data_IF_152770709241
#
_entry.id   IF_152770709241
#
_cell.length_a   1.000
_cell.length_b   1.000
_cell.length_c   1.000
_cell.angle_alpha   90.00
_cell.angle_beta   90.00
_cell.angle_gamma   90.00
#
_symmetry.space_group_name_H-M   'P 1'
#
loop_
_entity.id
_entity.type
_entity.pdbx_description
1 polymer ?
#
# COMPACT_ATOMS: atom_id res chain seq x y z
N UNK A 1 3.11 -6.55 6.09
CA UNK A 1 3.40 -5.39 6.81
C UNK A 1 3.17 -3.97 6.87
N UNK A 2 1.92 -3.26 7.50
CA UNK A 2 1.24 -2.46 7.21
C UNK A 2 2.65 -1.18 8.37
N UNK A 3 3.20 -0.31 7.70
CA UNK A 3 4.42 0.47 8.22
C UNK A 3 4.44 1.91 8.03
N UNK A 4 4.76 2.70 9.26
CA UNK A 4 5.16 4.35 8.82
C UNK A 4 6.72 4.00 8.99
N UNK A 5 7.38 5.21 8.00
CA UNK A 5 8.90 5.90 7.81
C UNK A 5 8.85 6.68 9.11
N UNK A 6 9.91 6.56 9.82
CA UNK A 6 9.92 7.28 10.92
C UNK A 6 10.45 8.78 11.18
N UNK A 7 10.36 9.13 10.21
CA UNK A 7 11.01 10.72 9.39
C UNK A 7 10.12 11.23 8.51
N UNK A 8 9.25 10.54 8.01
CA UNK A 8 7.57 10.96 7.54
C UNK A 8 6.80 11.40 8.59
N UNK A 9 6.62 10.19 9.62
CA UNK A 9 5.92 10.12 10.49
C UNK A 9 6.14 11.75 11.61
N UNK A 10 7.17 11.79 11.79
CA UNK A 10 7.56 12.56 12.80
C UNK A 10 7.45 14.30 12.13
N UNK A 11 8.09 14.32 10.77
CA UNK A 11 7.62 15.46 9.73
C UNK A 11 5.83 16.02 10.22
N UNK A 12 5.44 14.69 10.22
CA UNK A 12 3.82 14.96 9.76
C UNK A 12 3.03 15.34 10.80
N UNK A 13 3.68 14.97 12.02
CA UNK A 13 3.36 15.45 13.79
C UNK A 13 3.62 16.54 13.82
N UNK A 14 4.86 17.46 13.43
CA UNK A 14 5.49 18.33 13.91
C UNK A 14 4.64 19.61 12.81
N UNK A 15 4.68 19.05 11.65
CA UNK A 15 3.53 19.92 10.65
C UNK A 15 2.07 19.89 11.35
N UNK A 16 1.34 18.84 12.14
CA UNK A 16 0.14 18.89 12.33
C UNK A 16 0.24 19.75 13.82
N UNK A 17 1.69 19.43 14.55
CA UNK A 17 0.86 20.94 15.78
C UNK A 17 1.21 22.08 15.34
N UNK A 18 1.95 22.52 14.43
CA UNK A 18 1.86 23.81 13.45
C UNK A 18 0.50 24.17 12.87
N UNK A 19 -0.71 23.02 12.82
CA UNK A 19 -2.36 23.47 12.07
C UNK A 19 -1.62 23.15 11.06
N UNK A 20 -0.96 22.97 10.65
CA UNK A 20 -0.81 22.34 8.78
C UNK A 20 -1.41 21.28 8.56
N UNK A 21 -2.68 21.60 7.95
CA UNK A 21 -3.30 20.34 6.98
C UNK A 21 -2.97 19.48 6.58
N UNK A 22 -2.56 18.19 7.03
CA UNK A 22 -1.66 17.52 5.31
C UNK A 22 -2.59 16.57 4.74
N UNK A 23 -2.88 17.42 3.70
CA UNK A 23 -3.01 16.64 2.10
C UNK A 23 -2.66 15.66 1.23
N UNK A 24 -3.50 14.57 1.03
CA UNK A 24 -2.15 13.59 -0.09
C UNK A 24 -1.20 14.29 -0.61
N UNK A 25 -1.32 15.54 -1.38
CA UNK A 25 -0.41 16.42 -1.94
C UNK A 25 0.76 16.69 -0.88
N UNK A 26 0.65 17.47 -0.23
CA UNK A 26 1.32 17.75 1.11
C UNK A 26 2.40 16.91 1.18
N UNK A 27 1.78 15.74 1.85
CA UNK A 27 2.66 14.30 1.49
C UNK A 27 3.32 13.91 0.88
N UNK A 28 3.23 13.77 -0.80
CA UNK A 28 3.94 13.42 -1.46
C UNK A 28 5.09 14.61 -1.53
N UNK A 29 4.65 15.98 -1.24
CA UNK A 29 6.22 16.71 -1.66
C UNK A 29 6.94 16.78 -0.65
N UNK A 30 6.31 16.57 0.99
CA UNK A 30 7.31 15.81 2.09
C UNK A 30 8.43 14.46 1.51
N UNK A 31 7.49 13.61 1.35
CA UNK A 31 8.41 12.34 0.76
C UNK A 31 9.62 12.75 0.06
N UNK A 32 9.06 13.49 -1.11
CA UNK A 32 10.13 14.33 -2.40
C UNK A 32 11.34 15.05 -1.22
N UNK A 33 11.11 15.91 -0.54
CA UNK A 33 11.86 16.42 0.08
C UNK A 33 13.09 15.53 1.02
N UNK A 34 12.24 14.77 1.77
CA UNK A 34 13.28 13.38 2.05
C UNK A 34 13.96 12.82 1.21
N UNK A 35 13.61 12.32 0.43
CA UNK A 35 14.52 11.80 -0.39
C UNK A 35 15.78 12.61 -1.17
N UNK A 36 15.28 14.24 -1.55
CA UNK A 36 15.86 15.23 -2.01
C UNK A 36 15.74 16.31 -1.34
N UNK A 37 16.89 16.38 -0.41
CA UNK A 37 16.59 17.70 0.61
C UNK A 37 17.32 18.85 -0.10
N UNK A 38 16.68 19.68 -1.08
CA UNK A 38 16.77 20.59 -1.55
C UNK A 38 15.95 22.17 -1.42
N UNK A 39 16.75 23.07 -1.71
CA UNK A 39 15.61 24.26 -1.31
C UNK A 39 14.38 24.22 -2.18
N UNK A 40 14.71 24.13 -2.97
CA UNK A 40 13.24 23.71 -4.44
C UNK A 40 12.02 22.60 -3.44
N UNK A 41 12.76 21.88 -3.49
CA UNK A 41 11.77 21.16 -3.03
C UNK A 41 11.38 21.47 -1.22
N UNK A 42 11.88 22.27 -0.30
CA UNK A 42 11.45 23.01 0.33
C UNK A 42 10.90 23.89 0.36
N UNK A 43 10.96 24.58 -0.53
CA UNK A 43 9.67 26.24 -1.52
C UNK A 43 8.27 25.48 -1.94
N UNK A 44 8.52 23.93 -2.19
CA UNK A 44 7.01 23.39 -2.71
C UNK A 44 6.12 23.12 -1.43
N UNK A 45 6.78 23.00 -0.07
CA UNK A 45 6.23 22.69 1.08
C UNK A 45 5.93 23.90 1.81
N UNK A 46 6.43 24.70 1.33
CA UNK A 46 6.25 25.82 2.16
C UNK A 46 5.24 26.27 1.27
N UNK A 47 5.09 26.57 0.03
CA UNK A 47 3.81 27.08 -1.14
C UNK A 47 2.80 26.31 -0.86
N UNK A 48 2.74 24.94 -0.30
CA UNK A 48 1.56 24.42 0.02
C UNK A 48 0.70 24.32 1.18
N UNK A 49 1.86 24.41 2.00
CA UNK A 49 1.43 24.69 3.56
C UNK A 49 0.85 26.07 3.44
N UNK A 50 1.42 27.00 3.20
CA UNK A 50 1.45 28.62 2.91
C UNK A 50 -0.32 28.72 3.13
N UNK A 51 -1.18 27.94 2.50
CA UNK A 51 -2.71 27.88 2.57
C UNK A 51 -3.35 28.24 3.56
N UNK A 52 -2.52 27.66 4.63
CA UNK A 52 -3.32 27.40 6.23
C UNK A 52 -2.11 28.39 7.10
N UNK A 53 -0.46 27.73 6.85
CA UNK A 53 0.20 28.98 7.91
C UNK A 53 1.75 28.97 7.21
N UNK A 54 2.23 30.28 7.34
CA UNK A 54 3.53 30.21 6.91
C UNK A 54 4.56 29.46 7.61
N UNK A 55 5.67 29.03 6.74
CA UNK A 55 6.84 28.14 7.52
C UNK A 55 7.76 28.86 7.54
N UNK A 56 8.57 29.23 8.12
CA UNK A 56 9.89 29.44 8.53
C UNK A 56 11.38 28.90 8.87
N UNK A 57 12.72 29.47 8.25
CA UNK A 57 13.35 28.60 8.41
C UNK A 57 13.87 28.16 9.62
N UNK A 58 13.51 28.67 10.85
CA UNK A 58 13.57 27.68 12.28
C UNK A 58 12.34 26.23 12.29
N UNK A 59 11.31 26.30 11.11
CA UNK A 59 11.02 25.00 11.10
C UNK A 59 11.43 24.22 9.94
N UNK A 60 12.11 24.55 8.93
CA UNK A 60 13.21 23.95 8.06
C UNK A 60 13.62 23.15 9.22
N UNK A 61 14.59 23.70 10.01
CA UNK A 61 15.81 23.07 10.31
C UNK A 61 15.18 22.12 11.68
N UNK A 62 14.28 22.02 11.76
CA UNK A 62 13.26 21.04 13.10
C UNK A 62 13.18 20.12 12.21
N UNK A 63 12.84 20.05 10.88
CA UNK A 63 11.96 18.98 9.60
C UNK A 63 13.63 18.43 9.36
N UNK A 64 14.66 19.45 8.99
CA UNK A 64 15.87 18.96 8.73
C UNK A 64 16.67 17.72 9.81
N UNK A 65 16.31 17.80 11.21
CA UNK A 65 16.52 17.43 12.26
C UNK A 65 16.15 16.12 12.39
N UNK A 66 14.77 15.62 11.57
CA UNK A 66 13.76 14.19 11.96
C UNK A 66 14.53 13.12 10.31
N UNK A 67 15.14 13.92 9.60
CA UNK A 67 16.06 13.45 8.32
C UNK A 67 16.91 12.44 8.78
N UNK A 68 16.59 10.41 7.97
CA UNK A 68 17.53 9.94 8.71
C UNK A 68 18.82 9.29 7.75
N UNK A 69 19.79 9.48 8.18
CA UNK A 69 21.14 9.37 7.27
C UNK A 69 21.13 8.06 6.83
N UNK A 70 20.60 6.91 6.54
CA UNK A 70 20.67 5.74 6.20
C UNK A 70 22.00 4.86 6.03
N UNK A 71 23.30 5.86 5.73
CA UNK A 71 24.57 5.74 5.28
C UNK A 71 25.58 5.73 6.37
N UNK A 72 24.70 6.25 7.61
CA UNK A 72 25.65 6.41 8.79
C UNK A 72 25.90 4.89 9.55
N UNK A 73 27.31 4.84 9.35
CA UNK A 73 28.27 4.05 9.93
C UNK A 73 27.86 3.99 11.53
N UNK A 74 27.63 3.61 11.99
CA UNK A 74 27.37 3.00 14.09
C UNK A 74 28.18 1.42 14.61
N UNK A 75 28.38 2.04 15.80
CA UNK A 75 29.48 0.77 16.50
C UNK A 75 28.45 0.33 17.85
N UNK A 76 28.90 -0.83 18.38
CA UNK A 76 28.05 -1.44 19.39
C UNK A 76 28.13 -0.51 21.10
N UNK A 77 29.23 0.67 20.56
CA UNK A 77 28.33 1.64 21.55
C UNK A 77 27.40 3.00 21.81
N UNK A 78 26.75 3.13 20.23
CA UNK A 78 26.01 3.85 19.76
C UNK A 78 25.14 3.03 19.16
N UNK A 79 24.82 1.82 19.06
CA UNK A 79 23.53 1.14 18.19
C UNK A 79 22.50 1.16 18.97
N UNK A 80 21.71 2.13 20.04
CA UNK A 80 20.98 2.47 20.55
C UNK A 80 20.22 4.07 19.58
N UNK A 81 21.46 4.66 18.81
CA UNK A 81 21.26 5.35 18.67
C UNK A 81 20.63 5.58 16.61
N UNK A 82 20.87 3.92 16.07
CA UNK A 82 19.90 3.70 15.10
C UNK A 82 18.86 4.13 15.27
N UNK A 83 17.98 5.19 14.35
CA UNK A 83 17.29 5.14 13.97
C UNK A 83 16.28 4.03 13.21
N UNK A 84 15.30 2.98 13.73
CA UNK A 84 14.63 2.75 12.71
C UNK A 84 14.05 3.52 11.71
N UNK A 85 13.83 2.66 10.71
CA UNK A 85 13.47 3.13 9.18
C UNK A 85 12.25 2.88 9.32
N UNK A 86 11.30 2.41 10.15
CA UNK A 86 9.87 1.59 10.45
C UNK A 86 9.48 1.92 11.90
N UNK A 87 8.41 2.32 12.26
CA UNK A 87 7.63 2.38 13.35
C UNK A 87 5.92 1.59 13.27
N UNK A 88 5.97 1.30 14.69
CA UNK A 88 4.17 1.23 14.73
C UNK A 88 3.51 0.00 13.83
N UNK A 89 4.28 -0.99 13.84
CA UNK A 89 3.98 -2.73 13.38
C UNK A 89 2.57 -2.96 13.78
N UNK A 90 1.62 -3.22 12.44
CA UNK A 90 0.48 -3.97 12.85
C UNK A 90 0.42 -5.37 12.55
N UNK A 91 0.70 -6.32 13.31
CA UNK A 91 0.09 -7.96 12.94
C UNK A 91 -1.20 -8.35 12.77
N UNK A 92 -1.40 -9.13 11.80
CA UNK A 92 -3.06 -10.08 11.55
C UNK A 92 -2.68 -11.57 11.42
N UNK A 93 -3.85 -12.46 11.76
CA UNK A 93 -3.69 -13.46 11.26
C UNK A 93 -5.26 -13.46 10.66
N UNK A 94 -5.00 -14.33 9.33
CA UNK A 94 -6.43 -14.47 8.08
C UNK A 94 -5.97 -15.56 7.24
N UNK A 95 -6.80 -16.07 7.12
CA UNK A 95 -7.15 -16.95 6.40
C UNK A 95 -6.65 -16.79 4.34
N UNK A 96 -6.00 -16.77 3.99
CA UNK A 96 -5.81 -16.36 2.52
C UNK A 96 -7.06 -16.51 1.86
N UNK A 97 -8.05 -17.06 1.99
CA UNK A 97 -9.14 -16.87 0.33
C UNK A 97 -9.96 -15.72 1.75
N UNK A 98 -10.07 -15.11 2.43
CA UNK A 98 -10.86 -14.50 3.38
C UNK A 98 -10.30 -13.04 3.11
N UNK A 99 -9.10 -13.06 2.38
CA UNK A 99 -7.86 -11.68 2.05
C UNK A 99 -7.72 -11.59 0.53
N UNK A 100 -8.39 -12.60 -0.44
CA UNK A 100 -7.91 -12.60 -1.73
C UNK A 100 -8.83 -11.81 -2.45
N UNK A 101 -8.59 -11.10 -3.51
CA UNK A 101 -9.60 -10.80 -4.88
C UNK A 101 -9.30 -11.18 -5.88
N UNK A 102 -10.40 -10.97 -6.86
CA UNK A 102 -10.59 -11.97 -8.33
C UNK A 102 -9.60 -11.19 -9.46
N UNK A 103 -8.26 -10.38 -9.13
CA UNK A 103 -7.45 -10.14 -9.62
C UNK A 103 -6.04 -10.36 -9.65
N UNK A 104 -4.82 -10.73 -10.48
CA UNK A 104 -3.62 -11.15 -9.65
C UNK A 104 -2.80 -9.88 -9.56
N UNK A 105 -2.19 -10.70 -8.37
CA UNK A 105 -1.29 -9.43 -7.61
C UNK A 105 -0.03 -9.05 -8.16
N UNK A 106 0.83 -9.70 -9.35
CA UNK A 106 1.07 -9.74 -10.38
C UNK A 106 1.40 -10.30 -11.37
N UNK A 107 1.73 -9.53 -12.93
CA UNK A 107 1.64 -9.89 -14.36
C UNK A 107 2.20 -10.64 -14.66
N UNK A 108 3.54 -11.08 -14.40
CA UNK A 108 4.64 -12.22 -14.95
C UNK A 108 4.76 -13.25 -13.78
N UNK A 109 4.90 -13.34 -12.71
CA UNK A 109 4.55 -14.22 -11.92
C UNK A 109 3.07 -14.89 -10.99
N UNK A 110 2.06 -14.76 -11.85
CA UNK A 110 0.56 -15.16 -11.47
C UNK A 110 0.68 -15.23 -10.13
N UNK A 111 0.69 -14.67 -9.29
CA UNK A 111 0.18 -14.26 -8.15
C UNK A 111 -1.29 -13.98 -8.30
N UNK A 112 -1.77 -14.67 -6.78
CA UNK A 112 -3.14 -14.05 -6.18
C UNK A 112 -3.39 -13.04 -5.48
N UNK A 113 -4.23 -11.90 -6.07
CA UNK A 113 -3.72 -10.58 -5.39
C UNK A 113 -4.87 -10.60 -3.99
N UNK A 114 -4.40 -9.80 -3.20
CA UNK A 114 -4.94 -9.42 -1.71
C UNK A 114 -6.05 -8.28 -1.81
N UNK A 115 -6.93 -8.02 -0.56
CA UNK A 115 -7.64 -6.78 -0.36
C UNK A 115 -6.45 -5.61 -0.08
N UNK A 116 -7.09 -4.78 -0.71
CA UNK A 116 -5.83 -3.33 -0.64
C UNK A 116 -6.41 -2.35 0.57
N UNK A 117 -7.90 -2.80 1.22
CA UNK A 117 -8.03 -2.18 2.17
C UNK A 117 -7.89 -2.58 3.64
N UNK A 118 -6.82 -2.07 4.65
CA UNK A 118 -6.39 -2.31 5.62
C UNK A 118 -7.43 -2.90 6.42
N UNK A 119 -8.53 -2.06 7.07
CA UNK A 119 -9.51 -2.67 7.61
C UNK A 119 -10.30 -4.07 7.26
N UNK A 120 -10.21 -4.18 5.87
CA UNK A 120 -10.94 -5.74 5.22
C UNK A 120 -9.52 -6.23 5.77
N UNK A 121 -8.45 -6.48 5.35
CA UNK A 121 -7.52 -7.31 5.15
C UNK A 121 -7.78 -7.39 6.95
N UNK A 122 -7.75 -6.89 7.86
CA UNK A 122 -7.79 -7.20 9.48
C UNK A 122 -9.09 -8.41 9.79
N UNK A 123 -9.80 -7.56 9.16
CA UNK A 123 -11.46 -8.34 9.39
C UNK A 123 -11.71 -10.03 8.83
N UNK A 124 -10.71 -9.58 7.67
CA UNK A 124 -10.76 -11.06 6.84
C UNK A 124 -11.93 -11.01 6.35
N UNK A 125 -11.93 -9.56 5.64
CA UNK A 125 -13.67 -9.19 4.63
C UNK A 125 -13.42 -8.63 3.11
N UNK A 126 -12.31 -9.75 3.15
CA UNK A 126 -12.28 -9.37 1.50
C UNK A 126 -13.12 -10.53 0.61
N UNK A 127 -13.19 -10.10 -0.73
CA UNK A 127 -13.82 -10.38 -1.69
C UNK A 127 -14.35 -11.58 -1.37
N UNK A 128 -14.41 -12.89 -1.52
CA UNK A 128 -14.93 -13.96 -1.45
C UNK A 128 -15.73 -14.27 -0.36
N UNK A 129 -15.41 -13.87 1.15
CA UNK A 129 -15.66 -13.77 2.14
C UNK A 129 -17.08 -12.94 2.15
N UNK A 130 -16.93 -11.74 1.59
CA UNK A 130 -17.74 -10.86 1.55
C UNK A 130 -19.00 -10.67 0.85
N UNK A 131 -18.79 -11.54 -0.34
CA UNK A 131 -19.79 -11.49 -1.78
C UNK A 131 -20.89 -13.16 -1.13
N UNK A 132 -19.77 -13.92 -0.77
CA UNK A 132 -20.32 -15.43 -1.05
C UNK A 132 -20.43 -15.89 0.31
N UNK A 133 -19.79 -15.48 1.64
CA UNK A 133 -20.30 -15.76 3.09
C UNK A 133 -19.33 -17.46 2.92
N UNK A 134 -20.04 -18.09 3.41
CA UNK A 134 -19.83 -19.44 3.79
C UNK A 134 -19.41 -20.42 2.81
N UNK A 135 -19.85 -20.16 1.32
CA UNK A 135 -19.27 -20.44 0.04
C UNK A 135 -17.92 -20.11 -0.46
N UNK A 136 -17.75 -19.14 -0.28
CA UNK A 136 -16.40 -18.21 -0.40
C UNK A 136 -15.39 -18.76 -0.33
N UNK A 137 -15.16 -20.00 0.24
CA UNK A 137 -13.68 -20.44 0.31
C UNK A 137 -13.77 -21.56 -0.98
N UNK A 138 -15.27 -22.47 -0.80
CA UNK A 138 -15.27 -23.10 -2.63
C UNK A 138 -15.32 -22.27 -3.65
N UNK A 139 -15.42 -21.42 -3.46
CA UNK A 139 -15.56 -20.23 -4.83
C UNK A 139 -14.35 -20.04 -5.51
N UNK A 140 -13.39 -19.09 -4.37
CA UNK A 140 -12.45 -19.00 -4.17
C UNK A 140 -11.37 -20.30 -4.90
N UNK A 141 -11.15 -21.07 -4.64
CA UNK A 141 -10.43 -22.57 -4.69
C UNK A 141 -10.53 -22.56 -6.30
N UNK A 142 -12.28 -22.56 -6.62
CA UNK A 142 -12.73 -22.60 -8.02
C UNK A 142 -11.86 -22.28 -8.77
N UNK A 143 -12.60 -20.28 -8.68
CA UNK A 143 -12.17 -19.23 -8.93
C UNK A 143 -10.26 -19.68 -9.49
N UNK A 144 -9.69 -19.51 -8.68
CA UNK A 144 -8.04 -19.35 -8.54
C UNK A 144 -7.70 -20.76 -9.65
N UNK A 145 -8.14 -21.70 -9.35
CA UNK A 145 -7.26 -23.20 -10.25
C UNK A 145 -8.21 -23.06 -12.02
N UNK A 146 -9.12 -22.29 -12.28
CA UNK A 146 -9.42 -22.07 -13.31
C UNK A 146 -8.97 -21.24 -14.15
N UNK A 147 -8.60 -19.85 -13.57
CA UNK A 147 -7.95 -18.36 -13.98
C UNK A 147 -6.78 -18.38 -14.15
N UNK A 148 -6.85 -17.76 -15.63
CA UNK A 148 -5.83 -18.05 -17.17
C UNK A 148 -5.79 -16.67 -17.46
N UNK A 149 -3.93 -16.52 -17.69
CA UNK A 149 -3.70 -15.04 -18.56
C UNK A 149 -3.91 -15.18 -19.92
N UNK A 150 -4.11 -14.24 -20.39
CA UNK A 150 -3.92 -14.21 -21.83
C UNK A 150 -3.21 -14.75 -22.30
N UNK A 151 -1.52 -15.09 -22.22
CA UNK A 151 -1.03 -15.98 -22.37
C UNK A 151 -1.35 -17.49 -22.78
N UNK A 152 -1.98 -18.21 -21.43
CA UNK A 152 -2.67 -19.40 -21.36
C UNK A 152 -3.56 -19.35 -22.33
N UNK A 153 -4.41 -18.82 -22.41
CA UNK A 153 -5.53 -18.71 -23.04
C UNK A 153 -4.94 -18.86 -24.61
N UNK A 154 -3.99 -17.81 -25.45
CA UNK A 154 -3.86 -18.17 -26.70
C UNK A 154 -2.24 -19.73 -26.76
N UNK A 155 -1.89 -19.89 -25.67
CA UNK A 155 -1.38 -21.21 -25.78
C UNK A 155 -2.37 -21.89 -26.22
N UNK A 156 -3.48 -22.18 -25.87
CA UNK A 156 -4.77 -23.08 -26.55
C UNK A 156 -5.56 -22.74 -27.44
N UNK A 157 -4.97 -21.50 -28.44
CA UNK A 157 -5.61 -21.33 -29.62
C UNK A 157 -7.17 -20.37 -29.21
N UNK A 158 -7.06 -19.77 -28.00
CA UNK A 158 -8.44 -18.97 -27.42
C UNK A 158 -7.84 -17.68 -27.46
N UNK A 159 -8.54 -16.68 -28.03
CA UNK A 159 -8.47 -15.12 -27.98
C UNK A 159 -8.28 -14.52 -26.76
N UNK A 160 -8.95 -14.93 -25.32
CA UNK A 160 -9.55 -14.46 -24.62
C UNK A 160 -9.43 -15.46 -23.27
N UNK A 161 -9.09 -15.25 -21.92
CA UNK A 161 -9.50 -16.36 -20.63
C UNK A 161 -11.05 -16.40 -20.79
N UNK A 162 -11.51 -17.57 -20.17
CA UNK A 162 -12.89 -17.93 -19.63
C UNK A 162 -13.49 -16.62 -19.07
N UNK A 163 -12.73 -16.12 -18.28
CA UNK A 163 -13.26 -15.04 -17.48
C UNK A 163 -12.04 -13.99 -16.78
N UNK A 164 -12.49 -13.00 -16.50
CA UNK A 164 -11.19 -12.23 -15.66
C UNK A 164 -11.20 -11.15 -14.67
N UNK A 165 -12.48 -11.67 -13.89
CA UNK A 165 -13.16 -11.16 -12.88
C UNK A 165 -14.06 -12.20 -12.08
N UNK A 166 -14.89 -11.59 -10.92
CA UNK A 166 -15.59 -12.60 -10.13
C UNK A 166 -16.99 -12.25 -11.21
N UNK A 167 -17.34 -11.60 -11.68
CA UNK A 167 -18.66 -11.15 -12.90
C UNK A 167 -18.10 -12.38 -13.53
N UNK A 168 -17.43 -12.23 -14.77
CA UNK A 168 -17.59 -12.79 -15.74
C UNK A 168 -17.45 -14.14 -15.26
N UNK A 169 -16.69 -15.09 -14.08
CA UNK A 169 -16.77 -15.68 -13.73
C UNK A 169 -17.75 -17.03 -13.58
N UNK A 170 -19.04 -16.18 -12.73
CA UNK A 170 -20.31 -16.78 -12.66
C UNK A 170 -20.99 -16.50 -13.63
N UNK A 171 -20.89 -15.90 -14.97
CA UNK A 171 -21.65 -15.90 -16.20
C UNK A 171 -20.79 -17.23 -16.56
N UNK A 172 -19.49 -17.73 -16.82
CA UNK A 172 -18.71 -18.46 -17.28
C UNK A 172 -19.39 -19.95 -16.67
N UNK A 173 -19.54 -20.17 -14.87
CA UNK A 173 -20.17 -21.14 -14.29
C UNK A 173 -21.51 -21.33 -14.50
N UNK A 174 -22.00 -20.57 -14.96
CA UNK A 174 -23.71 -20.37 -15.74
C UNK A 174 -23.77 -21.18 -16.84
N UNK A 175 -22.71 -20.63 -18.05
CA UNK A 175 -22.41 -21.65 -19.25
C UNK A 175 -22.28 -22.53 -19.46
N UNK A 176 -22.01 -23.35 -18.25
CA UNK A 176 -21.47 -24.74 -18.30
C UNK A 176 -22.55 -25.88 -17.56
N UNK A 177 -23.76 -24.86 -16.92
CA UNK A 177 -24.80 -25.98 -16.68
C UNK A 177 -26.10 -25.96 -17.58
N UNK A 178 -25.56 -25.16 -18.57
CA UNK A 178 -26.73 -25.19 -19.79
C UNK A 178 -26.07 -26.22 -20.97
#
# INVERSE_FOLDING_TARGET
MIYSRTDISKIEEYLSTLGVKLTLKLKKIVIKYINENTIDNWNKITTEASKNIVLIDANKKIIDSYLINETKVYNLKNFTEIQSVVKDFDFFLQEKWKIALDRPGSGNTKNIGSEVYINKLKSGNGLFKRDFGDKGKKIFDNYWINYETLDMAKKVGRDKPRFKNIATYLEWVESLNN
#
